data_IF_992444456748
#
_entry.id   IF_992444456748
#
_cell.length_a   1.000
_cell.length_b   1.000
_cell.length_c   1.000
_cell.angle_alpha   90.00
_cell.angle_beta   90.00
_cell.angle_gamma   90.00
#
_symmetry.space_group_name_H-M   'P 1'
#
loop_
_entity.id
_entity.type
_entity.pdbx_description
1 polymer ?
#
# COMPACT_ATOMS: atom_id res chain seq x y z
N UNK A 1 18.31 21.38 10.76
CA UNK A 1 18.27 20.50 11.66
C UNK A 1 17.61 20.64 13.08
N UNK A 2 15.65 20.78 12.66
CA UNK A 2 14.88 21.39 13.26
C UNK A 2 13.66 20.99 12.89
N UNK A 3 13.07 20.59 11.89
CA UNK A 3 11.89 19.96 11.25
C UNK A 3 11.38 18.57 11.94
N UNK A 4 12.50 17.77 12.02
CA UNK A 4 11.91 16.39 12.44
C UNK A 4 11.40 16.15 13.90
N UNK A 5 11.73 17.25 14.64
CA UNK A 5 11.56 16.59 16.11
C UNK A 5 10.20 17.57 16.49
N UNK A 6 9.15 17.91 15.66
CA UNK A 6 7.89 18.64 15.75
C UNK A 6 7.12 17.70 15.27
N UNK A 7 7.18 16.22 14.48
CA UNK A 7 6.23 15.51 14.09
C UNK A 7 6.45 14.61 15.35
N UNK A 8 7.29 14.08 16.55
CA UNK A 8 7.31 13.63 17.70
C UNK A 8 6.89 14.15 18.73
N UNK A 9 6.60 15.79 18.85
CA UNK A 9 6.31 16.81 20.04
C UNK A 9 5.48 16.82 19.46
N UNK A 10 4.62 16.98 18.53
CA UNK A 10 3.31 18.02 18.04
C UNK A 10 2.00 16.56 17.90
N UNK A 11 2.21 15.11 17.93
CA UNK A 11 1.58 14.12 18.29
C UNK A 11 1.26 14.40 20.13
N UNK A 12 2.15 14.53 20.98
CA UNK A 12 2.52 14.90 22.28
C UNK A 12 1.43 15.92 22.69
N UNK A 13 0.80 16.84 21.96
CA UNK A 13 0.42 18.18 22.50
C UNK A 13 -0.87 18.09 22.51
N UNK A 14 -1.51 17.56 21.39
CA UNK A 14 -3.05 17.62 20.83
C UNK A 14 -3.62 16.48 22.05
N UNK A 15 -4.47 16.81 23.09
CA UNK A 15 -5.05 16.16 23.94
C UNK A 15 -6.17 16.08 23.70
N UNK A 16 -6.82 15.75 22.48
CA UNK A 16 -8.47 15.77 22.11
C UNK A 16 -8.89 14.52 22.57
N UNK A 17 -10.12 14.08 22.99
CA UNK A 17 -10.65 13.10 23.89
C UNK A 17 -10.67 11.69 22.87
N UNK A 18 -10.05 11.77 21.35
CA UNK A 18 -10.17 10.86 20.73
C UNK A 18 -8.38 10.24 20.31
N UNK A 19 -8.63 8.84 20.12
CA UNK A 19 -7.20 8.32 19.95
C UNK A 19 -6.00 9.09 18.63
N UNK A 20 -4.96 8.45 18.62
CA UNK A 20 -3.94 8.60 18.28
C UNK A 20 -3.75 9.03 15.86
N UNK A 21 -5.26 8.23 16.03
CA UNK A 21 -5.98 8.33 14.72
C UNK A 21 -6.51 9.57 14.27
N UNK A 22 -7.02 10.25 15.14
CA UNK A 22 -8.08 11.13 15.04
C UNK A 22 -6.72 12.70 14.75
N UNK A 23 -5.34 12.42 15.39
CA UNK A 23 -4.73 13.57 14.36
C UNK A 23 -3.80 13.01 13.40
N UNK A 24 -3.70 12.27 12.71
CA UNK A 24 -3.96 12.27 11.34
C UNK A 24 -4.57 12.41 10.46
N UNK A 25 -6.07 12.21 10.63
CA UNK A 25 -6.95 12.88 10.03
C UNK A 25 -7.39 14.38 10.08
N UNK A 26 -7.14 14.83 11.78
CA UNK A 26 -6.94 16.05 11.58
C UNK A 26 -6.12 17.09 10.34
N UNK A 27 -4.63 16.84 10.48
CA UNK A 27 -3.77 17.60 9.30
C UNK A 27 -4.42 16.99 7.75
N UNK A 28 -5.19 16.19 7.31
CA UNK A 28 -5.90 16.05 5.91
C UNK A 28 -6.31 17.20 5.45
N UNK A 29 -7.09 17.53 6.54
CA UNK A 29 -8.62 18.85 6.08
C UNK A 29 -7.77 19.85 5.81
N UNK A 30 -6.69 20.60 6.06
CA UNK A 30 -6.43 21.97 5.61
C UNK A 30 -5.07 22.00 4.45
N UNK A 31 -5.73 22.14 3.12
CA UNK A 31 -5.20 22.67 2.04
C UNK A 31 -4.20 22.63 1.75
N UNK A 32 -3.11 21.89 1.80
CA UNK A 32 -1.63 21.18 1.72
C UNK A 32 -2.03 19.95 0.58
N UNK A 33 -2.03 19.63 -0.46
CA UNK A 33 -1.72 18.24 -1.41
C UNK A 33 -0.59 18.30 -0.68
N UNK A 34 -0.64 17.35 0.39
CA UNK A 34 -0.39 16.69 1.02
C UNK A 34 0.28 15.49 0.55
N UNK A 35 1.32 15.05 -0.62
CA UNK A 35 1.70 14.05 -1.04
C UNK A 35 2.56 13.09 -0.24
N UNK A 36 1.74 12.18 0.39
CA UNK A 36 2.37 11.04 0.45
C UNK A 36 2.79 9.82 0.03
N UNK A 37 4.10 9.82 0.46
CA UNK A 37 4.42 7.93 0.06
C UNK A 37 5.22 7.28 1.11
N UNK A 38 4.86 5.98 1.05
CA UNK A 38 5.13 4.87 1.31
C UNK A 38 6.48 3.96 1.20
N UNK A 39 7.47 3.94 1.82
CA UNK A 39 8.82 2.63 1.62
C UNK A 39 8.21 1.30 2.32
N UNK A 40 7.95 0.64 1.62
CA UNK A 40 8.13 -0.62 1.95
C UNK A 40 9.84 -1.67 2.00
N UNK A 41 10.00 -1.87 3.17
CA UNK A 41 11.45 -2.28 3.39
C UNK A 41 10.57 -4.09 3.50
N UNK A 42 11.85 -4.54 2.12
CA UNK A 42 11.29 -5.83 2.06
C UNK A 42 12.77 -6.66 2.35
N UNK A 43 12.47 -8.16 2.05
CA UNK A 43 14.21 -9.09 1.74
C UNK A 43 14.69 -8.88 0.59
N UNK A 44 14.06 -8.40 0.02
CA UNK A 44 14.91 -8.61 -1.96
C UNK A 44 15.34 -6.43 -2.24
N UNK A 45 14.69 -5.61 -0.84
CA UNK A 45 15.27 -4.42 -1.43
C UNK A 45 13.90 -3.52 -0.98
N UNK A 46 13.77 -2.50 -1.39
CA UNK A 46 13.07 -1.21 -0.84
C UNK A 46 12.06 -1.22 -1.72
N UNK A 47 10.71 -0.88 -1.58
CA UNK A 47 9.83 -0.38 -2.75
C UNK A 47 9.39 0.93 -2.50
N UNK A 48 8.96 1.93 -2.73
CA UNK A 48 8.31 3.53 -2.17
C UNK A 48 7.47 4.00 -3.50
N UNK A 49 6.55 4.00 -2.69
CA UNK A 49 5.00 3.93 -3.54
C UNK A 49 4.38 5.34 -2.93
N UNK A 50 4.32 6.07 -4.13
CA UNK A 50 3.21 7.69 -3.86
C UNK A 50 1.50 6.65 -3.70
N UNK A 51 1.11 7.50 -2.88
CA UNK A 51 -0.77 7.27 -2.24
C UNK A 51 -1.45 8.28 -3.11
N UNK A 52 -2.03 7.97 -3.62
CA UNK A 52 -3.26 8.86 -4.23
C UNK A 52 -4.51 9.58 -3.50
N UNK A 53 -4.21 10.00 -2.37
CA UNK A 53 -5.05 10.26 -1.26
C UNK A 53 -6.33 11.11 -1.71
N UNK A 54 -6.02 11.98 -2.97
CA UNK A 54 -7.09 12.64 -3.49
C UNK A 54 -7.83 11.97 -4.34
N UNK A 55 -7.72 11.25 -4.97
CA UNK A 55 -8.45 10.29 -6.07
C UNK A 55 -9.01 8.91 -5.37
N UNK A 56 -8.53 8.19 -4.10
CA UNK A 56 -8.93 6.74 -3.21
C UNK A 56 -8.62 7.39 -2.24
N UNK A 57 -9.56 8.73 -1.27
CA UNK A 57 -9.16 9.19 -0.52
C UNK A 57 -9.83 7.88 0.79
N UNK A 58 -10.48 7.17 1.03
CA UNK A 58 -10.64 5.70 1.98
C UNK A 58 -9.51 5.09 1.73
N UNK A 59 -9.61 4.09 0.28
CA UNK A 59 -8.25 3.52 0.24
C UNK A 59 -7.14 3.79 0.82
N UNK A 60 -6.36 4.92 0.64
CA UNK A 60 -5.37 5.77 1.33
C UNK A 60 -5.70 5.77 2.85
N UNK A 61 -6.59 6.13 3.09
CA UNK A 61 -7.28 6.23 4.62
C UNK A 61 -6.87 4.99 4.96
N UNK A 62 -7.39 4.02 4.23
CA UNK A 62 -7.20 2.40 5.16
C UNK A 62 -5.70 2.10 4.71
N UNK A 63 -5.14 2.10 3.90
CA UNK A 63 -3.50 1.66 3.55
C UNK A 63 -2.85 2.23 4.71
N UNK A 64 -3.04 3.72 4.61
CA UNK A 64 -1.65 4.47 5.58
C UNK A 64 -1.97 4.31 6.97
N UNK A 65 -3.32 3.77 7.60
CA UNK A 65 -3.35 3.33 8.65
C UNK A 65 -2.72 2.06 9.26
N UNK A 66 -3.18 0.84 8.33
CA UNK A 66 -2.67 0.03 8.36
C UNK A 66 -0.96 -0.19 8.48
N UNK A 67 -0.24 0.82 7.58
CA UNK A 67 0.94 0.84 7.53
C UNK A 67 1.68 1.52 9.02
N UNK A 68 0.88 2.44 10.17
CA UNK A 68 0.68 3.09 11.01
C UNK A 68 0.84 2.40 11.92
N UNK A 69 0.15 1.18 11.93
CA UNK A 69 0.20 0.09 12.96
C UNK A 69 1.28 -1.16 12.71
N UNK A 70 2.04 -0.70 11.78
CA UNK A 70 2.59 -2.05 11.26
C UNK A 70 1.85 -3.22 10.90
N UNK A 71 0.81 -3.25 10.60
CA UNK A 71 0.02 -4.78 10.36
C UNK A 71 0.29 -5.41 9.39
N UNK A 72 1.06 -4.56 7.96
CA UNK A 72 2.52 -5.11 7.15
C UNK A 72 3.27 -6.07 7.77
N UNK A 73 3.75 -5.53 8.64
CA UNK A 73 5.09 -6.21 9.15
C UNK A 73 4.88 -7.20 9.16
N UNK A 74 6.10 -8.25 8.78
CA UNK A 74 5.92 -10.21 8.52
C UNK A 74 4.80 -10.36 7.40
N UNK A 75 4.13 -9.26 6.72
CA UNK A 75 3.31 -9.89 5.51
C UNK A 75 4.54 -10.43 4.26
N UNK A 76 3.77 -11.38 3.81
CA UNK A 76 5.17 -12.13 2.71
C UNK A 76 4.00 -11.81 1.45
N UNK A 77 4.81 -11.51 0.04
CA UNK A 77 4.37 -11.96 -1.01
C UNK A 77 3.55 -13.44 -1.52
N UNK A 78 2.37 -13.75 -0.91
CA UNK A 78 1.21 -14.75 -0.95
C UNK A 78 1.29 -15.28 -2.32
N UNK A 79 1.19 -14.07 -3.57
CA UNK A 79 1.14 -14.20 -4.91
C UNK A 79 1.86 -13.88 -6.02
N UNK A 80 2.51 -14.89 -6.84
CA UNK A 80 3.67 -13.34 -7.58
C UNK A 80 3.40 -14.62 -9.12
N UNK A 81 2.89 -13.70 -10.06
CA UNK A 81 2.56 -13.93 -11.49
C UNK A 81 3.64 -12.95 -12.36
N UNK A 82 4.49 -13.68 -12.99
CA UNK A 82 5.24 -13.57 -14.01
C UNK A 82 4.79 -12.20 -15.03
N UNK A 83 5.16 -10.89 -15.56
CA UNK A 83 4.41 -10.22 -16.25
C UNK A 83 3.41 -9.84 -15.76
N UNK A 84 2.56 -10.17 -15.06
CA UNK A 84 1.23 -9.74 -14.26
C UNK A 84 1.60 -8.75 -12.90
N UNK A 85 1.62 -9.18 -12.27
CA UNK A 85 1.04 -8.72 -11.02
C UNK A 85 2.14 -9.79 -9.59
N UNK A 86 2.42 -9.01 -8.33
CA UNK A 86 2.75 -9.48 -7.17
C UNK A 86 1.68 -8.45 -5.97
N UNK A 87 1.19 -9.91 -5.51
CA UNK A 87 0.24 -9.45 -4.36
C UNK A 87 0.69 -10.17 -2.82
N UNK A 88 -0.04 -8.89 -2.22
CA UNK A 88 0.78 -9.29 -0.61
C UNK A 88 -0.48 -8.23 0.38
N UNK A 89 0.03 -7.78 1.87
CA UNK A 89 -0.99 -7.78 2.82
C UNK A 89 -2.07 -8.37 3.21
N UNK A 90 -1.70 -9.72 3.43
CA UNK A 90 -2.49 -10.79 4.38
C UNK A 90 -1.31 -11.17 5.40
N UNK A 91 -1.86 -10.50 6.49
CA UNK A 91 -1.13 -10.98 7.61
C UNK A 91 -0.81 -12.59 8.02
N UNK A 92 -1.88 -13.16 7.74
CA UNK A 92 -1.95 -14.98 7.76
C UNK A 92 -1.45 -15.30 6.33
N UNK A 93 -0.69 -14.75 5.27
CA UNK A 93 -0.01 -15.63 4.68
C UNK A 93 -0.80 -16.65 3.47
N UNK A 94 -2.20 -16.62 3.82
CA UNK A 94 -2.63 -17.72 2.96
C UNK A 94 -3.26 -17.38 1.68
N UNK A 95 -3.68 -15.97 1.48
CA UNK A 95 -3.95 -15.00 0.13
C UNK A 95 -5.71 -14.90 0.66
N UNK A 96 -5.92 -15.46 1.68
CA UNK A 96 -7.86 -15.44 2.13
C UNK A 96 -7.70 -14.09 3.35
N UNK A 97 -6.54 -14.18 3.76
CA UNK A 97 -7.17 -13.19 5.21
C UNK A 97 -7.19 -11.60 4.85
N UNK A 98 -6.71 -11.11 5.75
CA UNK A 98 -6.54 -9.18 5.39
C UNK A 98 -8.10 -8.83 6.06
N UNK A 99 -7.57 -7.78 7.12
CA UNK A 99 -9.44 -6.58 7.24
C UNK A 99 -8.60 -5.21 7.01
N UNK A 100 -10.14 -4.27 6.63
CA UNK A 100 -10.12 -3.18 6.79
C UNK A 100 -8.90 -2.41 8.19
N UNK A 101 -9.06 -1.43 8.43
CA UNK A 101 -8.96 -0.21 9.43
C UNK A 101 -10.21 -0.46 10.21
N UNK A 102 -11.40 -0.51 9.68
CA UNK A 102 -13.16 -0.96 10.28
C UNK A 102 -13.43 -2.03 10.06
N UNK A 103 -12.30 -3.24 10.26
CA UNK A 103 -13.27 -4.44 10.41
C UNK A 103 -14.00 -5.23 9.69
N UNK A 104 -14.32 -4.42 8.82
CA UNK A 104 -15.17 -4.88 7.76
C UNK A 104 -14.71 -4.40 5.82
N UNK A 105 -15.30 -4.81 5.12
CA UNK A 105 -15.10 -4.87 3.84
C UNK A 105 -15.77 -3.26 3.49
N UNK A 106 -14.91 -2.45 2.24
CA UNK A 106 -14.89 -1.35 1.83
C UNK A 106 -15.41 -1.16 0.33
N UNK A 107 -15.96 -0.05 -0.17
CA UNK A 107 -16.20 0.14 -1.15
C UNK A 107 -14.79 0.27 -2.53
N UNK A 108 -15.13 0.28 -3.28
CA UNK A 108 -14.13 0.52 -4.86
C UNK A 108 -14.29 2.15 -5.34
N UNK A 109 -12.86 2.51 -5.62
CA UNK A 109 -12.70 4.22 -5.80
C UNK A 109 -12.59 4.27 -6.93
N UNK A 110 -13.11 4.32 -8.42
CA UNK A 110 -12.52 4.16 -9.44
C UNK A 110 -12.23 5.80 -9.80
N UNK A 111 -11.42 6.25 -11.03
CA UNK A 111 -10.57 7.01 -11.29
C UNK A 111 -10.32 6.79 -13.06
N UNK A 112 -11.19 7.77 -14.05
CA UNK A 112 -10.47 7.47 -15.03
C UNK A 112 -9.08 7.64 -15.81
N UNK A 113 -8.72 8.54 -14.25
CA UNK A 113 -7.10 9.29 -14.81
C UNK A 113 -6.28 7.67 -13.99
N UNK A 114 -6.79 7.05 -13.48
CA UNK A 114 -5.74 6.14 -12.78
C UNK A 114 -5.79 4.81 -13.33
N UNK A 115 -5.19 4.39 -14.30
CA UNK A 115 -5.51 3.28 -15.20
C UNK A 115 -3.74 2.41 -14.76
N UNK A 116 -4.06 0.76 -14.96
CA UNK A 116 -3.51 0.06 -14.93
C UNK A 116 -2.09 0.48 -16.36
N UNK A 117 -1.53 1.20 -16.48
CA UNK A 117 -1.21 1.47 -18.07
C UNK A 117 0.17 1.69 -17.75
N UNK A 118 1.14 1.06 -17.11
CA UNK A 118 2.16 1.44 -16.56
C UNK A 118 2.75 0.33 -15.82
N UNK A 119 3.95 0.03 -15.43
CA UNK A 119 4.59 -1.09 -14.44
C UNK A 119 4.60 -0.20 -13.05
N UNK A 120 4.49 -1.08 -12.42
CA UNK A 120 4.56 0.00 -10.85
C UNK A 120 2.76 0.25 -10.48
N UNK A 121 2.01 0.12 -10.99
CA UNK A 121 0.48 0.38 -10.55
C UNK A 121 0.03 -0.13 -8.86
N UNK A 122 -0.32 0.76 -8.47
CA UNK A 122 -0.40 -0.29 -6.79
C UNK A 122 -1.99 -0.30 -6.53
N UNK A 123 -2.75 -1.50 -6.85
CA UNK A 123 -4.17 -1.71 -6.19
C UNK A 123 -4.80 -2.36 -5.27
N UNK A 124 -5.59 -2.27 -4.88
CA UNK A 124 -6.33 -3.16 -4.12
C UNK A 124 -6.44 -4.31 -4.55
N UNK A 125 -6.50 -5.66 -3.96
CA UNK A 125 -6.90 -6.80 -4.01
C UNK A 125 -8.55 -7.03 -3.79
N UNK A 126 -9.57 -7.48 -4.28
CA UNK A 126 -10.77 -7.55 -4.21
C UNK A 126 -11.04 -9.17 -4.57
N UNK A 127 -12.38 -9.32 -3.67
CA UNK A 127 -13.35 -10.73 -4.06
C UNK A 127 -14.39 -10.29 -4.47
N UNK A 128 -14.58 -9.26 -5.27
CA UNK A 128 -16.07 -8.58 -6.17
C UNK A 128 -16.23 -6.93 -5.90
N UNK A 129 -17.14 -6.34 -6.39
CA UNK A 129 -17.64 -4.99 -6.27
C UNK A 129 -17.80 -4.86 -4.74
N UNK A 130 -16.99 -3.68 -4.42
CA UNK A 130 -17.33 -3.47 -2.80
C UNK A 130 -16.60 -4.32 -1.39
N UNK A 131 -15.33 -5.31 -1.98
CA UNK A 131 -14.79 -6.13 -0.74
C UNK A 131 -13.49 -6.10 -0.56
N UNK A 132 -13.15 -4.50 -0.58
CA UNK A 132 -11.60 -4.31 -0.21
C UNK A 132 -11.45 -4.62 0.77
N UNK A 133 -10.24 -4.90 1.40
CA UNK A 133 -9.45 -4.98 2.74
C UNK A 133 -8.26 -4.60 3.09
N UNK A 134 -7.32 -4.81 2.94
CA UNK A 134 -5.78 -5.08 3.44
C UNK A 134 -4.60 -5.86 2.17
N UNK A 135 -5.45 -6.08 1.51
CA UNK A 135 -4.49 -6.99 0.54
C UNK A 135 -4.44 -5.93 -0.65
N UNK A 136 -3.09 -5.91 -0.97
CA UNK A 136 -3.30 -5.07 -2.35
C UNK A 136 -2.08 -5.42 -3.48
N UNK A 137 -1.64 -5.25 -4.57
CA UNK A 137 -0.92 -6.13 -5.42
C UNK A 137 -0.33 -4.99 -6.25
N UNK A 138 0.91 -4.73 -6.75
CA UNK A 138 1.61 -4.26 -7.64
C UNK A 138 2.08 -4.73 -8.85
N UNK A 139 1.21 -4.28 -9.95
CA UNK A 139 1.42 -4.53 -11.16
C UNK A 139 2.76 -4.67 -11.79
N UNK A 140 3.33 -5.21 -12.57
CA UNK A 140 4.86 -5.72 -13.72
C UNK A 140 4.47 -4.88 -14.50
N UNK A 141 3.48 -4.68 -15.05
CA UNK A 141 3.20 -4.08 -16.63
C UNK A 141 1.84 -3.66 -16.66
N UNK A 142 1.63 -3.12 -17.97
CA UNK A 142 0.18 -2.55 -18.57
C UNK A 142 -1.36 -3.70 -17.95
N UNK A 143 -1.76 -3.66 -17.49
CA UNK A 143 -3.05 -4.51 -17.14
C UNK A 143 -4.63 -3.74 -17.93
N UNK A 144 -4.36 -3.55 -18.53
CA UNK A 144 -5.65 -2.60 -18.67
C UNK A 144 -6.80 -3.05 -18.60
N UNK A 145 -7.27 -4.31 -18.10
CA UNK A 145 -8.65 -5.35 -18.19
C UNK A 145 -8.55 -5.35 -16.66
N UNK A 146 -7.52 -4.70 -15.35
CA UNK A 146 -8.26 -4.29 -14.85
C UNK A 146 -8.68 -2.93 -14.34
N UNK A 147 -8.90 -2.39 -15.51
CA UNK A 147 -9.22 -1.03 -15.43
C UNK A 147 -10.98 -0.64 -14.81
N UNK A 148 -11.47 -0.32 -13.77
CA UNK A 148 -12.71 0.23 -13.11
C UNK A 148 -12.95 -1.38 -12.69
N UNK A 149 -12.25 -2.26 -12.57
CA UNK A 149 -12.57 -3.55 -11.07
C UNK A 149 -11.84 -3.52 -10.22
N UNK A 150 -10.42 -3.08 -10.43
CA UNK A 150 -10.10 -2.82 -8.94
C UNK A 150 -9.02 -0.96 -8.73
N UNK A 151 -9.59 -0.74 -7.16
CA UNK A 151 -9.40 0.68 -6.66
C UNK A 151 -7.72 0.57 -7.14
N UNK A 152 -6.98 1.30 -7.96
CA UNK A 152 -5.64 2.02 -8.45
C UNK A 152 -5.63 3.07 -6.75
N UNK A 153 -4.15 3.16 -6.08
CA UNK A 153 -4.77 3.91 -4.99
C UNK A 153 -2.93 4.43 -4.93
N UNK A 154 -1.71 3.74 -5.51
CA UNK A 154 -0.87 4.42 -5.69
C UNK A 154 -0.09 3.92 -6.90
N UNK A 155 1.17 4.59 -7.02
CA UNK A 155 2.38 4.17 -7.44
C UNK A 155 3.77 3.77 -7.43
N UNK A 156 4.45 3.31 -7.68
CA UNK A 156 5.92 2.94 -7.15
C UNK A 156 6.59 4.05 -7.74
N UNK A 157 7.44 5.04 -7.46
CA UNK A 157 8.19 6.08 -7.68
C UNK A 157 9.72 5.70 -7.32
N UNK A 158 10.12 4.89 -6.72
CA UNK A 158 11.37 4.27 -6.08
C UNK A 158 11.10 2.57 -5.85
N UNK A 159 12.49 2.08 -6.21
CA UNK A 159 12.07 0.47 -5.86
C UNK A 159 12.15 -0.10 -7.30
N UNK A 160 12.12 -0.13 -8.65
CA UNK A 160 11.69 -0.79 -9.53
C UNK A 160 12.64 -2.01 -9.61
N UNK A 161 13.88 -2.13 -9.48
CA UNK A 161 14.76 -3.26 -9.47
C UNK A 161 14.43 -3.92 -8.31
N UNK A 162 13.56 -3.22 -7.31
CA UNK A 162 13.40 -4.58 -6.21
C UNK A 162 11.61 -5.63 -6.87
N UNK A 163 10.86 -4.71 -7.66
CA UNK A 163 10.29 -5.71 -8.47
C UNK A 163 10.75 -6.35 -9.56
N UNK A 164 11.82 -6.10 -10.24
CA UNK A 164 12.48 -6.86 -10.86
C UNK A 164 12.71 -8.22 -9.91
N UNK A 165 13.27 -8.15 -9.07
CA UNK A 165 13.85 -8.97 -7.93
C UNK A 165 12.87 -10.29 -7.46
N UNK A 166 11.54 -9.27 -7.20
CA UNK A 166 10.26 -10.02 -6.68
C UNK A 166 9.54 -10.98 -8.23
N UNK A 167 10.14 -10.15 -9.37
CA UNK A 167 9.41 -10.81 -10.42
C UNK A 167 10.07 -12.14 -10.99
N UNK A 168 11.15 -11.82 -10.77
CA UNK A 168 11.62 -12.98 -10.82
C UNK A 168 12.13 -14.30 -9.65
N UNK A 169 11.24 -14.34 -8.61
CA UNK A 169 11.54 -15.46 -7.49
C UNK A 169 10.82 -16.86 -8.23
N UNK A 170 11.58 -17.84 -7.79
CA UNK A 170 10.62 -19.09 -8.12
C UNK A 170 9.40 -19.36 -7.77
N UNK A 171 8.19 -19.70 -8.31
CA UNK A 171 7.50 -19.72 -7.97
C UNK A 171 6.73 -21.34 -7.88
N UNK A 172 5.41 -21.50 -7.22
CA UNK A 172 4.96 -22.89 -7.35
C UNK A 172 4.07 -23.04 -8.75
N UNK A 173 3.96 -23.34 -9.69
CA UNK A 173 3.04 -23.78 -10.95
C UNK A 173 1.55 -23.11 -10.55
N UNK A 174 1.11 -24.28 -9.68
CA UNK A 174 -0.52 -24.01 -9.83
C UNK A 174 -0.59 -23.03 -8.49
N UNK A 175 0.19 -22.40 -7.82
CA UNK A 175 -0.86 -21.29 -6.67
C UNK A 175 -0.02 -20.01 -6.76
N UNK A 176 1.32 -20.36 -7.88
CA UNK A 176 1.75 -19.20 -7.98
C UNK A 176 2.45 -18.24 -6.75
N UNK A 177 2.05 -19.49 -5.33
CA UNK A 177 3.31 -18.82 -4.58
C UNK A 177 4.63 -18.88 -4.55
N UNK A 178 5.64 -18.32 -4.33
CA UNK A 178 7.13 -18.36 -4.14
C UNK A 178 7.40 -19.48 -3.49
N UNK A 179 8.39 -20.05 -3.72
CA UNK A 179 8.94 -20.98 -3.69
C UNK A 179 9.68 -21.03 -2.09
N UNK A 180 10.27 -19.79 -1.87
CA UNK A 180 10.71 -18.99 -0.31
C UNK A 180 9.72 -17.53 -0.62
N UNK A 181 9.39 -17.68 0.89
CA UNK A 181 8.46 -16.71 1.61
C UNK A 181 9.42 -15.45 1.80
N UNK A 182 9.06 -14.25 1.00
CA UNK A 182 9.35 -12.71 0.90
C UNK A 182 8.46 -12.25 1.46
N UNK A 183 8.95 -10.99 2.70
CA UNK A 183 8.44 -10.23 3.57
C UNK A 183 8.65 -8.75 3.34
N UNK A 184 7.70 -8.26 3.51
CA UNK A 184 7.76 -6.91 4.24
C UNK A 184 8.39 -6.68 5.81
N UNK A 185 9.11 -6.45 5.86
CA UNK A 185 9.95 -6.33 7.27
C UNK A 185 9.73 -4.98 8.00
N UNK A 186 9.66 -4.03 7.14
CA UNK A 186 9.09 -3.23 8.27
C UNK A 186 8.81 -1.99 6.77
N UNK A 187 8.08 -0.29 7.50
CA UNK A 187 6.94 0.09 6.57
C UNK A 187 8.20 2.02 7.45
N UNK A 188 7.96 2.60 6.33
CA UNK A 188 8.51 4.06 7.32
C UNK A 188 7.26 5.02 5.72
N UNK A 189 6.64 5.88 6.72
CA UNK A 189 5.91 6.74 6.01
C UNK A 189 6.58 8.20 6.00
N UNK A 190 6.44 8.56 4.63
CA UNK A 190 6.57 9.98 4.39
C UNK A 190 5.55 11.47 3.90
N UNK A 191 5.76 11.88 4.71
CA UNK A 191 5.21 14.01 4.69
C UNK A 191 5.55 14.19 3.08
N UNK A 192 6.23 13.84 2.73
CA UNK A 192 7.00 14.53 1.14
C UNK A 192 7.59 12.89 0.22
N UNK A 193 7.08 13.17 -0.96
CA UNK A 193 7.46 11.67 -1.52
C UNK A 193 9.08 11.57 -2.08
N UNK A 194 9.53 12.93 -2.48
CA UNK A 194 10.30 13.15 -2.37
C UNK A 194 11.44 13.43 -1.19
N UNK A 195 11.57 13.49 0.05
CA UNK A 195 12.10 13.21 1.07
C UNK A 195 12.61 11.68 1.05
N UNK A 196 14.10 11.64 1.18
CA UNK A 196 14.65 9.99 0.87
C UNK A 196 14.72 9.88 2.50
#
# INVERSE_FOLDING_TARGET
MGLLLDFRRGISNLQTRGGTYDCIFAVLTTTVLIEVSVTLHTDVGDIKIEVFCERTPKTCENFLALCASNYYNGCIFHRNIKGFMVQTGDPTGTGRGGNSIWGKKFEDEYSEYLKHSVRGVVSMANNGPNTNGSQFFITYGKQPHLDMKYTVFGKVIDGLETLDELEKLPVNEKTYRPLNDVHIKDITIHANPFAQ
#
